data_IF_067807077743
#
_entry.id   IF_067807077743
#
_cell.length_a   1.000
_cell.length_b   1.000
_cell.length_c   1.000
_cell.angle_alpha   90.00
_cell.angle_beta   90.00
_cell.angle_gamma   90.00
#
_symmetry.space_group_name_H-M   'P 1'
#
loop_
_entity.id
_entity.type
_entity.pdbx_description
1 polymer ?
#
# COMPACT_ATOMS: atom_id res chain seq x y z
N UNK A 1 -17.39 -17.37 25.72
CA UNK A 1 -15.80 -17.82 25.69
C UNK A 1 -15.17 -17.08 25.51
N UNK A 2 -13.84 -17.13 25.77
CA UNK A 2 -12.53 -15.91 25.91
C UNK A 2 -11.94 -16.34 23.99
N UNK A 3 -12.37 -14.82 23.63
CA UNK A 3 -11.61 -15.14 22.10
C UNK A 3 -10.22 -14.21 21.83
N UNK A 4 -9.05 -15.57 21.55
CA UNK A 4 -8.08 -14.90 21.43
C UNK A 4 -7.65 -14.12 20.61
N UNK A 5 -7.40 -12.50 20.53
CA UNK A 5 -7.23 -11.74 19.48
C UNK A 5 -5.36 -11.63 19.67
N UNK A 6 -4.82 -12.01 18.50
CA UNK A 6 -3.39 -11.35 18.16
C UNK A 6 -2.70 -10.26 17.95
N UNK A 7 -2.72 -9.14 18.54
CA UNK A 7 -1.75 -8.14 18.80
C UNK A 7 -0.47 -7.65 18.22
N UNK A 8 -0.29 -7.18 17.42
CA UNK A 8 1.17 -7.02 17.34
C UNK A 8 1.34 -5.31 17.64
N UNK A 9 2.46 -5.10 18.66
CA UNK A 9 3.23 -4.31 19.50
C UNK A 9 4.29 -4.19 18.23
N UNK A 10 4.18 -2.97 17.87
CA UNK A 10 5.56 -1.88 17.22
C UNK A 10 6.51 -1.64 18.02
N UNK A 11 7.64 -2.17 18.08
CA UNK A 11 8.83 -1.91 19.50
C UNK A 11 9.46 -0.29 19.28
N UNK A 12 9.90 0.59 20.01
CA UNK A 12 9.85 1.77 20.17
C UNK A 12 11.65 2.01 19.53
N UNK A 13 12.31 0.78 18.72
CA UNK A 13 13.51 0.59 18.34
C UNK A 13 13.20 0.33 17.20
N UNK A 14 12.29 -0.34 16.18
CA UNK A 14 11.74 -0.01 14.99
C UNK A 14 11.90 1.36 14.31
N UNK A 15 12.61 1.44 13.26
CA UNK A 15 12.55 2.39 12.52
C UNK A 15 12.70 2.44 10.86
N UNK A 16 12.06 1.40 10.91
CA UNK A 16 11.41 1.08 9.53
C UNK A 16 9.97 0.17 9.59
N UNK A 17 9.12 0.36 8.36
CA UNK A 17 7.73 -0.10 8.37
C UNK A 17 7.43 0.21 6.42
N UNK A 18 6.14 -0.70 6.42
CA UNK A 18 6.03 -0.50 5.04
C UNK A 18 4.14 -0.28 4.99
N UNK A 19 3.62 0.47 4.41
CA UNK A 19 1.81 0.35 4.51
C UNK A 19 2.53 0.62 2.79
N UNK A 20 1.30 -0.68 2.57
CA UNK A 20 0.88 -0.92 1.19
C UNK A 20 -0.74 -1.14 1.48
N UNK A 21 -1.29 -0.52 -0.59
CA UNK A 21 -2.13 -0.25 -0.82
C UNK A 21 -3.10 -1.93 -1.05
N UNK A 22 -3.99 -2.28 -1.24
CA UNK A 22 -4.71 -3.49 -1.38
C UNK A 22 -5.19 -3.76 -2.46
N UNK A 23 -5.60 -2.65 -3.45
CA UNK A 23 -6.12 -3.03 -4.76
C UNK A 23 -5.64 -2.59 -5.59
N UNK A 24 -5.02 -3.28 -6.75
CA UNK A 24 -4.36 -3.49 -7.63
C UNK A 24 -2.89 -3.27 -7.34
N UNK A 25 -2.64 -3.05 -6.00
CA UNK A 25 -1.11 -3.32 -5.84
C UNK A 25 -1.28 -4.74 -5.32
N UNK A 26 -1.30 -5.35 -4.17
CA UNK A 26 -0.96 -6.56 -3.89
C UNK A 26 -2.40 -7.54 -4.34
N UNK A 27 -3.69 -7.33 -5.04
CA UNK A 27 -4.32 -8.14 -5.50
C UNK A 27 -5.17 -7.33 -6.77
N UNK A 28 -4.75 -8.35 -8.01
CA UNK A 28 -5.51 -7.47 -9.29
C UNK A 28 -7.17 -7.50 -8.95
N UNK A 29 -7.45 -6.12 -9.13
CA UNK A 29 -8.98 -6.03 -9.43
C UNK A 29 -9.47 -5.80 -10.92
N UNK A 30 -9.45 -7.11 -11.13
CA UNK A 30 -10.53 -6.93 -12.94
C UNK A 30 -11.91 -6.41 -12.87
N UNK A 31 -11.82 -5.32 -12.39
CA UNK A 31 -13.41 -4.46 -12.02
C UNK A 31 -13.71 -3.25 -12.55
N UNK A 32 -14.41 -3.05 -13.70
CA UNK A 32 -14.91 -1.61 -13.85
C UNK A 32 -15.17 -0.72 -12.81
N UNK A 33 -14.89 0.09 -12.15
CA UNK A 33 -15.19 1.17 -11.34
C UNK A 33 -17.54 1.21 -11.34
N UNK A 34 -17.68 1.07 -12.63
CA UNK A 34 -19.21 1.17 -12.25
C UNK A 34 -20.00 0.29 -11.54
N UNK A 35 -18.95 -0.77 -11.38
CA UNK A 35 -19.79 -1.88 -9.76
C UNK A 35 -19.84 -1.47 -8.87
N UNK A 36 -19.33 -0.53 -7.93
CA UNK A 36 -18.77 -0.22 -6.54
C UNK A 36 -20.32 -0.49 -5.94
N UNK A 37 -21.51 -0.79 -6.24
CA UNK A 37 -22.64 -0.37 -5.55
C UNK A 37 -23.44 -1.96 -5.37
N UNK A 38 -22.72 -2.59 -5.81
CA UNK A 38 -22.69 -4.12 -5.12
C UNK A 38 -22.33 -4.82 -4.10
N UNK A 39 -22.22 -4.71 -2.40
CA UNK A 39 -21.32 -5.22 -1.58
C UNK A 39 -21.44 -6.74 -1.80
N UNK A 40 -22.12 -7.35 -2.11
CA UNK A 40 -22.29 -8.82 -1.94
C UNK A 40 -21.53 -9.36 -2.81
N UNK A 41 -21.33 -8.29 -4.48
CA UNK A 41 -20.25 -8.81 -5.25
C UNK A 41 -18.65 -8.82 -4.87
N UNK A 42 -18.64 -8.44 -4.12
CA UNK A 42 -17.27 -7.92 -3.94
C UNK A 42 -16.63 -9.16 -3.05
N UNK A 43 -17.52 -9.67 -1.91
CA UNK A 43 -17.02 -10.83 -1.15
C UNK A 43 -17.04 -11.98 -1.49
N UNK A 44 -18.03 -11.95 -2.38
CA UNK A 44 -17.96 -13.28 -3.38
C UNK A 44 -16.25 -13.84 -4.30
N UNK A 45 -15.99 -11.82 -4.97
CA UNK A 45 -15.02 -12.18 -5.74
C UNK A 45 -13.30 -12.34 -5.00
N UNK A 46 -13.71 -12.11 -3.79
CA UNK A 46 -12.34 -11.69 -3.41
C UNK A 46 -11.43 -13.06 -3.41
N UNK A 47 -12.64 -14.26 -3.25
CA UNK A 47 -11.86 -15.34 -3.20
C UNK A 47 -11.33 -15.74 -4.20
N UNK A 48 -11.40 -15.53 -5.45
CA UNK A 48 -11.36 -16.01 -6.89
C UNK A 48 -10.26 -14.87 -7.45
N UNK A 49 -10.00 -13.68 -6.51
CA UNK A 49 -8.75 -12.45 -7.16
C UNK A 49 -7.53 -13.14 -7.23
N UNK A 50 -6.36 -12.92 -8.34
CA UNK A 50 -5.06 -13.10 -7.90
C UNK A 50 -4.27 -12.31 -7.50
N UNK A 51 -3.18 -12.64 -6.98
CA UNK A 51 -1.88 -11.94 -6.91
C UNK A 51 -1.34 -11.35 -7.77
N UNK A 52 -1.08 -9.95 -7.50
CA UNK A 52 0.17 -9.42 -8.28
C UNK A 52 1.49 -10.16 -7.87
N UNK A 53 1.65 -10.84 -9.23
CA UNK A 53 3.29 -11.38 -9.01
C UNK A 53 4.32 -10.74 -8.48
N UNK A 54 5.13 -11.54 -8.26
CA UNK A 54 6.13 -10.81 -7.11
C UNK A 54 5.81 -10.00 -5.93
N UNK A 55 4.80 -9.85 -5.73
CA UNK A 55 4.51 -8.86 -4.94
C UNK A 55 4.42 -9.23 -3.15
N UNK A 56 4.21 -10.39 -3.19
CA UNK A 56 4.39 -11.09 -1.80
C UNK A 56 5.56 -10.98 -1.00
N UNK A 57 6.50 -11.48 -2.32
CA UNK A 57 7.96 -11.96 -2.40
C UNK A 57 8.63 -10.14 -2.01
N UNK A 58 8.29 -9.22 -2.66
CA UNK A 58 8.73 -8.27 -2.46
C UNK A 58 8.27 -7.29 -1.12
N UNK A 59 7.10 -7.59 -0.42
CA UNK A 59 7.06 -7.30 0.55
C UNK A 59 7.59 -8.26 2.14
N UNK A 60 7.21 -9.51 1.59
CA UNK A 60 8.35 -9.80 2.73
C UNK A 60 9.95 -10.25 2.96
N UNK A 61 10.24 -9.49 1.87
CA UNK A 61 11.64 -9.14 1.62
C UNK A 61 12.31 -8.15 2.49
N UNK A 62 11.19 -7.32 1.95
CA UNK A 62 11.14 -5.35 2.86
C UNK A 62 11.24 -5.91 4.22
N UNK A 63 10.02 -6.75 4.65
CA UNK A 63 10.06 -6.58 6.23
C UNK A 63 10.86 -7.36 6.95
N UNK A 64 11.46 -8.44 5.89
CA UNK A 64 12.29 -9.15 7.13
C UNK A 64 14.11 -8.59 6.77
N UNK A 65 14.50 -7.90 6.00
CA UNK A 65 15.82 -7.17 5.51
C UNK A 65 16.02 -6.14 6.63
N UNK A 66 15.05 -5.31 6.55
CA UNK A 66 14.76 -4.30 7.71
C UNK A 66 15.31 -5.08 8.97
N UNK A 67 14.74 -5.68 9.86
CA UNK A 67 14.88 -6.84 10.93
C UNK A 67 16.65 -6.89 11.44
N UNK A 68 17.22 -6.62 10.81
CA UNK A 68 18.29 -6.89 10.59
C UNK A 68 19.38 -6.21 11.05
N UNK A 69 18.92 -5.08 11.73
CA UNK A 69 19.22 -3.95 12.40
C UNK A 69 20.20 -4.24 14.35
N UNK A 70 21.18 -3.98 14.56
CA UNK A 70 21.90 -4.48 15.37
C UNK A 70 20.84 -4.24 16.65
N UNK A 71 20.59 -5.34 17.39
CA UNK A 71 19.86 -5.27 18.78
C UNK A 71 18.32 -5.60 18.52
N UNK A 72 18.12 -5.60 17.72
CA UNK A 72 16.46 -6.67 16.82
C UNK A 72 16.66 -8.19 17.16
N UNK A 73 15.79 -8.99 17.59
CA UNK A 73 15.90 -10.45 18.30
C UNK A 73 15.56 -10.89 16.28
N UNK A 74 16.17 -12.46 16.21
CA UNK A 74 16.56 -13.00 15.06
C UNK A 74 14.75 -13.20 14.98
N UNK A 75 14.47 -13.10 13.53
CA UNK A 75 12.74 -13.56 13.35
C UNK A 75 11.91 -12.36 13.61
N UNK A 76 12.42 -11.14 13.98
CA UNK A 76 11.71 -9.94 14.39
C UNK A 76 11.30 -9.55 12.83
N UNK A 77 9.84 -8.94 12.58
CA UNK A 77 10.08 -8.44 11.03
C UNK A 77 9.59 -6.88 11.29
N UNK A 78 10.26 -6.27 10.34
CA UNK A 78 9.16 -5.15 10.05
C UNK A 78 7.93 -4.57 9.93
N UNK A 79 7.29 -3.68 10.98
CA UNK A 79 5.64 -3.62 10.77
C UNK A 79 5.14 -3.61 9.41
N UNK A 80 4.47 -3.72 8.79
CA UNK A 80 3.57 -3.86 7.65
C UNK A 80 1.73 -3.50 7.90
N UNK A 81 1.47 -2.23 7.36
CA UNK A 81 0.09 -1.94 7.06
C UNK A 81 -0.57 -1.91 6.18
N UNK A 82 -1.63 -2.55 6.08
CA UNK A 82 -2.53 -3.08 4.66
C UNK A 82 -3.66 -1.44 4.97
N UNK A 83 -3.22 -0.35 3.38
CA UNK A 83 -4.25 0.30 3.75
C UNK A 83 -5.27 0.55 2.54
N UNK A 84 -6.08 0.22 2.69
CA UNK A 84 -7.61 0.45 1.39
C UNK A 84 -8.85 1.39 2.02
N UNK A 85 -9.63 1.77 1.02
CA UNK A 85 -10.72 1.95 1.41
C UNK A 85 -11.92 0.87 1.08
N UNK A 86 -11.34 0.27 1.47
CA UNK A 86 -12.55 -1.12 1.60
C UNK A 86 -13.10 -0.96 3.22
N UNK A 87 -14.24 -1.88 2.96
CA UNK A 87 -14.53 -1.56 4.65
C UNK A 87 -14.47 -2.60 5.65
N UNK A 88 -13.78 -2.59 7.35
CA UNK A 88 -13.81 -3.45 7.89
C UNK A 88 -14.80 -5.02 8.23
N UNK A 89 -15.51 -4.98 7.37
CA UNK A 89 -16.38 -5.88 7.19
C UNK A 89 -15.63 -7.20 6.06
N UNK A 90 -14.88 -6.70 5.41
CA UNK A 90 -14.07 -7.54 3.96
C UNK A 90 -12.65 -7.87 4.80
N UNK A 91 -12.12 -7.32 6.08
CA UNK A 91 -10.97 -7.47 6.27
C UNK A 91 -10.72 -9.12 6.92
N UNK A 92 -11.57 -10.04 7.15
CA UNK A 92 -11.80 -11.51 7.10
C UNK A 92 -11.41 -12.40 5.95
N UNK A 93 -11.93 -11.77 4.44
CA UNK A 93 -11.90 -12.38 3.27
C UNK A 93 -10.34 -11.87 2.85
N UNK A 94 -10.28 -10.84 3.05
CA UNK A 94 -8.55 -10.23 2.65
C UNK A 94 -7.59 -10.64 2.93
N UNK A 95 -7.72 -10.62 4.54
CA UNK A 95 -6.79 -11.32 5.43
C UNK A 95 -6.38 -13.21 4.84
N UNK A 96 -7.86 -13.92 4.66
CA UNK A 96 -7.63 -14.92 3.96
C UNK A 96 -6.69 -15.40 3.21
N UNK A 97 -6.84 -14.06 2.08
CA UNK A 97 -6.36 -14.28 0.44
C UNK A 97 -4.89 -13.83 0.78
N UNK A 98 -4.56 -12.42 1.77
CA UNK A 98 -3.16 -12.53 1.73
C UNK A 98 -2.09 -13.64 2.51
N UNK A 99 -3.08 -14.20 3.39
CA UNK A 99 -2.43 -15.20 4.04
C UNK A 99 -1.82 -16.62 2.68
N UNK A 100 -2.80 -16.96 2.33
CA UNK A 100 -3.19 -17.98 1.14
C UNK A 100 -2.21 -17.69 0.20
N UNK A 101 -1.86 -16.23 -0.04
CA UNK A 101 -0.49 -15.66 -1.25
C UNK A 101 0.64 -15.51 -0.70
N UNK A 102 1.08 -16.16 0.28
CA UNK A 102 2.01 -15.85 1.30
C UNK A 102 3.00 -14.37 1.40
N UNK A 103 1.29 -13.33 1.90
CA UNK A 103 1.93 -12.28 2.17
C UNK A 103 2.22 -12.31 3.65
N UNK A 104 3.29 -11.63 4.07
CA UNK A 104 3.17 -11.14 5.40
C UNK A 104 2.52 -10.35 5.98
N UNK A 105 2.13 -11.18 7.42
CA UNK A 105 0.97 -10.93 8.37
C UNK A 105 0.96 -9.44 8.69
N UNK A 106 0.27 -8.37 8.79
CA UNK A 106 -0.31 -7.06 8.77
C UNK A 106 -1.07 -6.71 9.86
N UNK A 107 -1.29 -4.87 9.91
CA UNK A 107 -2.54 -4.46 10.27
C UNK A 107 -2.97 -3.78 9.23
N UNK A 108 -4.55 -3.79 9.64
CA UNK A 108 -5.74 -3.24 8.50
C UNK A 108 -5.82 -1.75 9.07
N UNK A 109 -6.20 -0.74 7.75
CA UNK A 109 -6.57 0.35 8.17
C UNK A 109 -7.37 0.84 6.95
N UNK A 110 -8.43 0.30 7.13
CA UNK A 110 -9.68 -0.09 6.75
C UNK A 110 -11.25 1.28 6.68
N UNK A 111 -11.85 1.00 6.06
CA UNK A 111 -13.09 2.70 5.68
C UNK A 111 -14.08 1.98 6.88
N UNK A 112 -14.62 3.27 7.83
CA UNK A 112 -16.12 2.57 8.14
C UNK A 112 -17.11 2.97 7.31
N UNK A 113 -17.58 1.73 7.25
CA UNK A 113 -18.74 2.13 6.40
C UNK A 113 -20.14 2.03 7.70
N UNK A 114 -20.93 2.80 8.22
CA UNK A 114 -21.53 2.89 8.48
C UNK A 114 -23.05 4.23 8.15
N UNK A 115 -24.33 4.11 8.96
CA UNK A 115 -25.16 4.98 8.72
C UNK A 115 -24.80 5.93 9.56
N UNK A 116 -24.06 6.43 10.11
CA UNK A 116 -23.34 7.49 11.26
C UNK A 116 -22.95 8.62 10.48
N UNK A 117 -24.18 9.83 10.71
CA UNK A 117 -24.14 11.22 10.89
C UNK A 117 -23.13 11.71 9.86
N UNK A 118 -22.62 12.03 9.25
CA UNK A 118 -22.14 13.44 8.07
C UNK A 118 -21.85 12.59 6.68
N UNK A 119 -22.58 12.32 5.77
CA UNK A 119 -22.16 12.21 4.75
C UNK A 119 -21.88 10.44 4.01
N UNK A 120 -22.38 10.24 3.03
CA UNK A 120 -22.51 8.78 2.60
C UNK A 120 -21.19 8.73 1.86
N UNK A 121 -20.68 9.22 1.61
CA UNK A 121 -19.21 10.01 0.81
C UNK A 121 -18.03 10.32 1.70
N UNK A 122 -17.53 9.48 2.46
CA UNK A 122 -15.80 10.08 2.98
C UNK A 122 -15.44 9.34 1.59
N UNK A 123 -14.06 10.35 0.66
CA UNK A 123 -13.79 9.74 -0.09
C UNK A 123 -12.44 9.03 0.49
N UNK A 124 -12.29 7.98 -0.44
CA UNK A 124 -11.36 7.17 -0.48
C UNK A 124 -9.89 7.87 -0.03
N UNK A 125 -9.95 8.42 -0.97
CA UNK A 125 -8.71 9.55 -0.65
C UNK A 125 -8.52 9.90 0.34
N UNK A 126 -9.45 10.72 0.78
CA UNK A 126 -9.46 11.27 2.49
C UNK A 126 -9.17 10.30 3.59
N UNK A 127 -9.67 9.13 3.76
CA UNK A 127 -9.39 8.18 4.25
C UNK A 127 -8.01 7.55 4.44
N UNK A 128 -7.80 7.62 2.96
CA UNK A 128 -6.20 7.18 2.73
C UNK A 128 -5.33 8.17 3.53
N UNK A 129 -5.31 9.26 3.44
CA UNK A 129 -4.61 10.68 3.58
C UNK A 129 -4.72 10.59 5.35
N UNK A 130 -5.62 10.53 5.83
CA UNK A 130 -6.27 10.62 7.20
C UNK A 130 -5.19 9.12 7.75
N UNK A 131 -4.98 8.04 7.53
CA UNK A 131 -4.58 6.87 8.17
C UNK A 131 -3.00 6.87 8.07
N UNK A 132 -2.53 7.57 6.77
CA UNK A 132 -1.53 8.10 6.56
C UNK A 132 -0.82 9.33 7.78
N UNK A 133 -1.70 10.58 8.43
CA UNK A 133 -0.83 11.44 8.87
C UNK A 133 -1.26 10.85 10.36
N UNK A 134 -2.06 9.77 10.83
CA UNK A 134 -2.21 9.12 11.97
C UNK A 134 -0.94 8.35 12.33
N UNK A 135 -0.32 7.34 11.26
CA UNK A 135 0.89 6.62 11.62
C UNK A 135 2.02 7.64 12.17
N UNK A 136 2.03 8.77 11.07
CA UNK A 136 3.03 10.24 11.25
C UNK A 136 2.52 10.05 13.00
N UNK A 137 2.21 10.49 13.66
CA UNK A 137 2.12 10.70 14.45
C UNK A 137 2.10 9.64 15.89
N UNK A 138 1.33 8.30 15.27
CA UNK A 138 1.70 7.16 16.28
C UNK A 138 2.70 6.49 16.46
N UNK A 139 3.76 7.15 15.26
CA UNK A 139 5.10 6.33 15.25
C UNK A 139 6.11 7.47 14.31
N UNK A 140 6.26 7.84 14.96
CA UNK A 140 7.25 9.21 14.67
C UNK A 140 8.70 9.09 14.34
N UNK A 141 9.05 7.70 15.21
CA UNK A 141 10.14 7.31 14.92
C UNK A 141 10.54 6.27 13.61
N UNK A 142 9.44 5.85 12.66
CA UNK A 142 9.14 4.83 11.92
C UNK A 142 9.22 5.54 10.62
N UNK A 143 9.96 5.12 9.77
CA UNK A 143 10.18 5.60 8.45
C UNK A 143 9.42 4.86 7.73
N UNK A 144 8.41 5.05 6.63
CA UNK A 144 7.40 4.19 6.04
C UNK A 144 7.93 4.43 4.46
N UNK A 145 7.76 2.96 3.74
CA UNK A 145 8.24 2.55 2.53
C UNK A 145 6.28 2.61 1.93
N UNK A 146 5.91 3.23 1.28
CA UNK A 146 4.85 3.24 0.61
C UNK A 146 5.14 2.79 -0.41
N UNK A 147 4.00 1.70 -0.63
CA UNK A 147 3.88 0.63 -1.81
C UNK A 147 2.32 1.17 -2.42
N UNK A 148 2.15 1.16 -3.63
CA UNK A 148 0.56 1.78 -4.45
C UNK A 148 0.94 0.89 -5.54
N UNK A 149 -0.32 1.66 -6.15
CA UNK A 149 -0.49 1.40 -7.92
C UNK A 149 -0.80 2.95 -8.59
N UNK A 150 -0.51 2.59 -9.67
CA UNK A 150 -0.83 4.10 -10.79
C UNK A 150 -2.00 4.27 -11.33
N UNK A 151 -3.05 3.64 -10.87
CA UNK A 151 -4.47 2.98 -11.14
C UNK A 151 -5.31 4.10 -10.41
N UNK A 152 -4.89 4.85 -9.17
CA UNK A 152 -5.71 5.60 -8.96
C UNK A 152 -5.11 6.55 -8.06
N UNK A 153 -5.61 7.09 -6.80
CA UNK A 153 -4.94 8.32 -6.35
C UNK A 153 -3.76 8.20 -5.22
N UNK A 154 -2.97 7.35 -5.02
CA UNK A 154 -1.85 6.91 -4.66
C UNK A 154 -0.94 7.48 -4.86
N UNK A 155 -0.11 7.63 -5.96
CA UNK A 155 0.48 8.85 -6.45
C UNK A 155 0.58 10.12 -6.00
N UNK A 156 -0.99 10.78 -5.88
CA UNK A 156 -0.86 11.79 -5.66
C UNK A 156 -1.02 12.21 -3.81
N UNK A 157 -1.42 11.14 -3.01
CA UNK A 157 -1.85 10.94 -1.45
C UNK A 157 -0.25 10.85 -1.03
N UNK A 158 0.28 10.43 -1.46
CA UNK A 158 1.79 9.73 -0.95
C UNK A 158 2.93 10.93 -1.48
N UNK A 159 2.77 11.77 -2.45
CA UNK A 159 3.69 12.77 -2.73
C UNK A 159 3.00 13.91 -1.66
N UNK A 160 2.06 14.03 -1.87
CA UNK A 160 1.33 15.13 -0.34
C UNK A 160 2.14 14.60 1.02
N UNK A 161 1.96 13.18 1.19
CA UNK A 161 2.09 12.80 2.47
C UNK A 161 3.84 12.57 2.59
N UNK A 162 4.64 12.59 1.69
CA UNK A 162 5.82 13.22 1.97
C UNK A 162 6.58 14.27 1.80
N UNK A 163 5.63 15.49 1.24
CA UNK A 163 6.02 16.42 1.54
C UNK A 163 5.43 17.04 2.97
N UNK A 164 4.33 16.24 3.15
CA UNK A 164 4.30 17.06 4.72
C UNK A 164 4.74 16.37 6.12
N UNK A 165 5.69 15.12 5.48
CA UNK A 165 6.34 14.31 6.90
C UNK A 165 7.09 14.01 5.74
N UNK A 166 8.62 14.57 5.69
CA UNK A 166 9.41 13.91 4.84
C UNK A 166 10.47 12.88 5.81
N UNK A 167 10.34 13.27 7.06
CA UNK A 167 11.05 12.44 8.01
C UNK A 167 10.59 10.98 8.34
N UNK A 168 9.23 10.96 8.12
CA UNK A 168 8.29 9.77 8.03
C UNK A 168 8.48 8.64 6.91
N UNK A 169 8.86 9.37 5.91
CA UNK A 169 8.83 8.78 4.62
C UNK A 169 10.20 7.95 4.36
N UNK A 170 10.45 6.76 3.96
CA UNK A 170 11.49 5.85 3.18
C UNK A 170 11.65 6.01 2.31
N UNK A 171 10.55 5.84 1.42
CA UNK A 171 10.81 5.88 0.00
C UNK A 171 9.39 5.66 -0.63
N UNK A 172 8.72 5.77 -1.98
CA UNK A 172 7.93 5.57 -2.40
C UNK A 172 7.62 4.33 -3.43
N UNK A 173 6.94 3.21 -3.90
CA UNK A 173 7.37 2.11 -4.60
C UNK A 173 5.74 2.03 -5.44
N UNK A 174 5.39 2.49 -6.42
CA UNK A 174 4.61 2.65 -7.16
C UNK A 174 4.50 1.15 -8.35
N UNK A 175 3.62 0.61 -8.12
CA UNK A 175 3.55 -0.24 -8.91
C UNK A 175 2.67 0.60 -10.57
N UNK A 176 3.01 -0.30 -11.88
CA UNK A 176 2.48 0.57 -12.78
C UNK A 176 1.39 -0.27 -13.21
N UNK A 177 0.22 -0.02 -13.68
CA UNK A 177 -0.70 -0.69 -13.87
C UNK A 177 -0.13 -0.83 -15.46
N UNK A 178 -0.60 -2.01 -16.13
CA UNK A 178 -0.25 -2.53 -17.94
C UNK A 178 -1.49 -1.15 -18.07
N UNK A 179 -1.88 -1.50 -19.72
CA UNK A 179 -2.50 -0.59 -20.58
C UNK A 179 -4.30 -1.10 -20.76
N UNK A 180 -4.38 -2.22 -20.06
CA UNK A 180 -5.57 -2.83 -20.05
C UNK A 180 -6.15 -2.95 -18.82
N UNK A 181 -5.19 -3.26 -17.75
CA UNK A 181 -5.43 -2.60 -15.90
C UNK A 181 -5.83 -1.08 -16.20
N UNK A 182 -5.13 -0.57 -17.07
CA UNK A 182 -5.55 1.33 -16.59
C UNK A 182 -6.86 1.61 -17.41
N UNK A 183 -6.68 0.57 -18.89
CA UNK A 183 -8.34 0.93 -19.38
C UNK A 183 -9.18 0.53 -18.56
N UNK A 184 -8.99 -0.60 -17.97
CA UNK A 184 -10.22 -1.36 -17.11
C UNK A 184 -10.35 0.08 -15.61
N UNK A 185 -9.27 0.35 -15.34
CA UNK A 185 -9.37 0.96 -14.14
C UNK A 185 -10.02 3.01 -14.36
N UNK A 186 -9.71 3.44 -15.46
CA UNK A 186 -9.68 4.62 -16.20
C UNK A 186 -10.53 5.17 -17.08
N UNK A 187 -10.52 3.78 -18.13
CA UNK A 187 -11.38 4.48 -19.26
C UNK A 187 -10.56 5.25 -19.98
N UNK A 188 -8.76 5.00 -19.80
CA UNK A 188 -7.81 5.90 -20.72
C UNK A 188 -6.72 5.01 -20.93
N UNK A 189 -5.94 5.03 -21.74
CA UNK A 189 -4.82 4.53 -22.32
C UNK A 189 -3.67 5.16 -22.14
N UNK A 190 -3.18 6.69 -21.35
CA UNK A 190 -2.40 7.35 -21.51
C UNK A 190 -1.30 6.81 -19.80
N UNK A 191 -0.49 5.61 -20.19
CA UNK A 191 0.39 5.75 -18.96
C UNK A 191 1.68 6.56 -18.81
N UNK A 192 0.99 7.86 -17.99
CA UNK A 192 1.88 8.80 -17.72
C UNK A 192 2.05 8.84 -16.08
N UNK A 193 3.24 8.74 -15.74
CA UNK A 193 3.91 8.94 -14.46
C UNK A 193 2.91 9.94 -13.70
N UNK A 194 2.67 9.64 -12.83
CA UNK A 194 1.87 11.10 -12.25
C UNK A 194 2.88 12.17 -12.01
N UNK A 195 2.30 13.40 -12.53
CA UNK A 195 2.91 14.65 -12.07
C UNK A 195 2.91 14.80 -10.78
N UNK A 196 1.60 14.37 -9.87
CA UNK A 196 2.16 14.93 -8.34
C UNK A 196 3.78 14.41 -7.83
N UNK A 197 4.44 12.79 -8.40
CA UNK A 197 5.53 12.29 -7.83
C UNK A 197 6.70 13.29 -8.69
N UNK A 198 6.39 14.56 -8.84
CA UNK A 198 7.50 15.07 -9.50
C UNK A 198 7.76 16.00 -7.94
N UNK A 199 6.58 16.51 -7.80
CA UNK A 199 6.69 17.11 -6.40
C UNK A 199 7.35 16.58 -5.19
N UNK A 200 7.77 15.26 -4.91
CA UNK A 200 8.25 14.60 -3.68
C UNK A 200 9.66 15.03 -3.68
N UNK A 201 10.35 15.12 -2.69
CA UNK A 201 11.09 15.70 -1.98
C UNK A 201 12.43 15.02 -2.65
N UNK A 202 13.78 15.59 -3.71
CA UNK A 202 14.75 15.00 -3.60
C UNK A 202 15.14 13.73 -2.78
N UNK A 203 15.26 13.88 -1.11
CA UNK A 203 15.71 12.97 -0.77
C UNK A 203 15.30 11.41 -0.51
N UNK A 204 13.86 11.80 -1.19
CA UNK A 204 12.79 10.62 -0.93
C UNK A 204 12.99 9.68 -2.22
N UNK A 205 13.22 8.87 -2.37
CA UNK A 205 13.56 7.71 -3.60
C UNK A 205 11.67 7.18 -4.12
N UNK A 206 11.62 7.55 -4.91
CA UNK A 206 10.47 6.71 -5.69
C UNK A 206 11.30 5.73 -6.79
N UNK A 207 10.20 4.30 -6.84
CA UNK A 207 10.69 3.31 -7.62
C UNK A 207 9.32 2.98 -8.06
N UNK A 208 9.39 2.49 -9.51
CA UNK A 208 7.99 2.04 -10.65
C UNK A 208 8.85 0.97 -10.89
N UNK A 209 7.62 0.23 -10.89
CA UNK A 209 7.88 -1.47 -11.66
C UNK A 209 6.18 -1.83 -11.73
N UNK A 210 6.29 -2.62 -12.67
CA UNK A 210 5.00 -3.33 -13.11
C UNK A 210 4.64 -4.38 -12.36
N UNK A 211 5.41 -5.00 -11.43
CA UNK A 211 5.09 -6.01 -10.26
C UNK A 211 6.30 -5.84 -9.55
N UNK A 212 5.78 -6.62 -8.69
CA UNK A 212 6.65 -6.90 -7.47
C UNK A 212 7.91 -7.48 -7.72
N UNK A 213 8.22 -8.29 -8.54
CA UNK A 213 9.64 -8.31 -9.16
C UNK A 213 10.51 -7.17 -9.53
N UNK A 214 10.14 -6.40 -10.54
CA UNK A 214 10.66 -5.09 -10.93
C UNK A 214 10.81 -4.16 -9.94
N UNK A 215 9.73 -4.03 -9.10
CA UNK A 215 10.32 -2.71 -8.20
C UNK A 215 11.06 -3.09 -7.27
N UNK A 216 11.27 -4.68 -6.83
CA UNK A 216 12.19 -5.19 -5.62
C UNK A 216 13.89 -5.09 -6.69
N UNK A 217 13.80 -5.26 -8.29
CA UNK A 217 14.93 -5.39 -8.64
C UNK A 217 15.53 -3.54 -8.80
N UNK A 218 15.03 -2.52 -8.72
CA UNK A 218 14.48 -1.47 -9.12
C UNK A 218 14.75 -0.75 -7.44
N UNK A 219 14.42 -0.84 -6.54
CA UNK A 219 15.11 -0.85 -4.83
C UNK A 219 16.22 -0.98 -4.60
N UNK A 220 16.82 -2.54 -5.27
CA UNK A 220 18.04 -3.44 -5.04
C UNK A 220 19.30 -2.58 -6.02
N UNK A 221 18.82 -2.41 -6.55
CA UNK A 221 19.39 -1.96 -7.70
C UNK A 221 20.12 -0.44 -7.21
N UNK A 222 20.22 0.39 -6.49
CA UNK A 222 20.14 1.51 -6.02
C UNK A 222 20.30 2.61 -7.00
N UNK A 223 19.04 2.02 -8.47
CA UNK A 223 18.84 2.55 -9.45
C UNK A 223 17.73 3.89 -8.66
N UNK A 224 18.11 5.14 -8.26
CA UNK A 224 17.17 6.13 -8.24
C UNK A 224 17.20 6.32 -9.45
N UNK A 225 15.58 5.48 -9.50
CA UNK A 225 15.36 6.61 -11.63
C UNK A 225 14.91 7.73 -10.50
N UNK A 226 15.82 8.48 -10.33
CA UNK A 226 15.77 10.45 -9.73
C UNK A 226 14.90 10.51 -11.16
N UNK A 227 13.69 11.51 -10.73
CA UNK A 227 12.31 11.84 -11.88
C UNK A 227 13.20 12.01 -12.90
N UNK A 228 12.63 11.34 -14.09
CA UNK A 228 12.76 10.63 -15.59
C UNK A 228 13.63 12.56 -16.18
N UNK A 229 14.48 11.66 -16.61
CA UNK A 229 15.13 12.82 -17.19
C UNK A 229 15.02 11.99 -19.08
N UNK A 230 14.00 12.65 -19.14
CA UNK A 230 13.85 12.37 -20.73
C UNK A 230 12.79 13.24 -20.82
N UNK A 231 13.46 14.26 -21.44
CA UNK A 231 13.12 15.36 -22.38
C UNK A 231 12.55 14.19 -23.61
#
# INVERSE_FOLDING_TARGET
RPTCVRVRIVSDREHFGVVSDIDDTVMVSMLPRLVTAAKHAFLDRVSSREAVPGMANLLTTLTTSSASSEGVPAGTHSPIMYLSTGAWNVVPTVRSFLERSGYPAGGFLMTDFGPSNTGWFRSGPEHKRRELRRLARMFPHVRWLLVGDDGQHDPEIYAEFAREFPQCVAGIAIRSLSEIEQFMAHGSFEAMVPDALWTVPESIPVWYGSDGEALLENIRGRGTAGPLTGR
#
